data_IF_631613989240
#
_entry.id   IF_631613989240
#
_cell.length_a   1.000
_cell.length_b   1.000
_cell.length_c   1.000
_cell.angle_alpha   90.00
_cell.angle_beta   90.00
_cell.angle_gamma   90.00
#
_symmetry.space_group_name_H-M   'P 1'
#
loop_
_entity.id
_entity.type
_entity.pdbx_description
1 polymer ?
#
# COMPACT_ATOMS: atom_id res chain seq x y z
N UNK A 1 -32.75 -52.64 22.09
CA UNK A 1 -32.16 -51.58 22.91
C UNK A 1 -32.05 -50.68 22.08
N UNK A 2 -32.82 -49.18 22.13
CA UNK A 2 -32.37 -48.37 21.42
C UNK A 2 -31.48 -46.79 21.79
N UNK A 3 -29.84 -46.79 20.98
CA UNK A 3 -29.65 -45.57 21.32
C UNK A 3 -29.67 -44.54 19.61
N UNK A 4 -30.50 -43.39 20.62
CA UNK A 4 -30.59 -42.15 19.47
C UNK A 4 -29.46 -41.62 19.07
N UNK A 5 -28.95 -41.09 18.10
CA UNK A 5 -28.34 -40.30 17.34
C UNK A 5 -28.80 -38.92 17.60
N UNK A 6 -28.06 -37.75 18.39
CA UNK A 6 -28.41 -36.41 18.51
C UNK A 6 -27.41 -35.77 17.01
N UNK A 7 -28.06 -35.76 15.93
CA UNK A 7 -27.12 -34.98 14.85
C UNK A 7 -27.11 -33.35 15.75
N UNK A 8 -25.75 -32.99 15.66
CA UNK A 8 -25.44 -31.40 15.25
C UNK A 8 -25.31 -31.01 14.17
N UNK A 9 -26.61 -29.91 13.98
CA UNK A 9 -26.81 -28.81 12.78
C UNK A 9 -25.39 -27.88 12.98
N UNK A 10 -24.48 -28.30 11.85
CA UNK A 10 -23.29 -26.81 11.88
C UNK A 10 -24.43 -25.73 11.24
N UNK A 11 -24.23 -24.62 12.01
CA UNK A 11 -24.73 -23.86 11.49
C UNK A 11 -24.17 -22.94 10.84
N UNK A 12 -24.23 -22.27 9.41
CA UNK A 12 -23.64 -21.22 8.64
C UNK A 12 -23.59 -20.28 8.56
N UNK A 13 -22.77 -19.73 9.35
CA UNK A 13 -22.59 -18.05 9.39
C UNK A 13 -22.17 -17.39 7.63
N UNK A 14 -23.21 -16.56 7.37
CA UNK A 14 -23.62 -16.27 6.37
C UNK A 14 -22.80 -14.67 6.82
N UNK A 15 -21.63 -14.90 6.04
CA UNK A 15 -20.25 -13.12 5.99
C UNK A 15 -21.12 -12.19 5.21
N UNK A 16 -21.59 -11.12 6.17
CA UNK A 16 -22.61 -10.20 6.38
C UNK A 16 -21.36 -9.02 5.54
N UNK A 17 -21.47 -9.17 4.16
CA UNK A 17 -20.93 -7.99 3.66
C UNK A 17 -21.27 -6.80 4.11
N UNK A 18 -20.94 -5.67 4.91
CA UNK A 18 -21.34 -4.62 5.37
C UNK A 18 -21.08 -2.99 4.38
N UNK A 19 -22.00 -3.16 3.32
CA UNK A 19 -21.87 -2.18 2.56
C UNK A 19 -22.44 -1.35 3.51
N UNK A 20 -21.16 -0.23 3.30
CA UNK A 20 -21.27 1.19 4.34
C UNK A 20 -22.25 1.84 3.48
N UNK A 21 -23.44 2.10 4.26
CA UNK A 21 -24.55 2.63 3.37
C UNK A 21 -24.63 4.18 3.24
N UNK A 22 -23.52 4.30 4.54
CA UNK A 22 -23.57 6.13 4.05
C UNK A 22 -23.04 6.84 3.03
N UNK A 23 -22.58 6.06 2.11
CA UNK A 23 -22.05 6.72 0.59
C UNK A 23 -23.27 6.10 -0.26
N UNK A 24 -24.22 7.09 -0.76
CA UNK A 24 -25.19 6.06 -2.00
C UNK A 24 -23.76 6.55 -3.42
N UNK A 25 -23.67 5.62 -3.90
CA UNK A 25 -23.15 5.51 -5.38
C UNK A 25 -23.87 6.60 -6.16
N UNK A 26 -23.64 7.53 -6.66
CA UNK A 26 -24.72 8.81 -7.39
C UNK A 26 -24.43 7.91 -9.07
N UNK A 27 -25.12 6.72 -9.07
CA UNK A 27 -25.77 6.33 -9.91
C UNK A 27 -25.96 7.54 -11.01
N UNK A 28 -25.34 7.50 -12.31
CA UNK A 28 -25.27 8.78 -13.34
C UNK A 28 -27.00 8.22 -13.95
N UNK A 29 -27.82 9.05 -13.93
CA UNK A 29 -29.38 8.83 -14.68
C UNK A 29 -29.24 9.80 -15.42
N UNK A 30 -29.10 9.24 -16.67
CA UNK A 30 -30.28 9.35 -17.93
C UNK A 30 -30.40 10.85 -17.83
N UNK A 31 -29.63 11.11 -19.01
CA UNK A 31 -30.53 11.98 -20.06
C UNK A 31 -30.27 11.33 -21.21
N UNK A 32 -30.88 10.94 -21.76
CA UNK A 32 -31.14 10.38 -23.32
C UNK A 32 -31.95 12.08 -24.04
N UNK A 33 -30.88 12.53 -25.40
CA UNK A 33 -31.35 12.98 -26.25
C UNK A 33 -30.68 12.72 -27.30
N UNK A 34 -31.45 11.70 -28.05
CA UNK A 34 -31.01 11.59 -29.90
C UNK A 34 -30.29 13.13 -30.30
N UNK A 35 -29.00 12.59 -30.55
CA UNK A 35 -28.58 13.82 -32.14
C UNK A 35 -27.26 12.80 -32.59
N UNK A 36 -27.67 11.98 -33.75
CA UNK A 36 -27.06 11.32 -34.55
C UNK A 36 -25.45 11.94 -34.48
N UNK A 37 -25.01 10.50 -34.87
CA UNK A 37 -22.91 11.25 -34.55
C UNK A 37 -22.56 10.48 -36.10
N UNK A 38 -21.32 10.84 -36.65
CA UNK A 38 -20.59 10.23 -37.44
C UNK A 38 -19.49 10.04 -36.79
N UNK A 39 -18.72 9.19 -36.90
CA UNK A 39 -17.61 8.77 -36.58
C UNK A 39 -16.21 9.64 -36.05
N UNK A 40 -15.17 9.04 -35.00
CA UNK A 40 -14.36 9.26 -34.96
C UNK A 40 -13.64 10.12 -33.86
N UNK A 41 -13.16 9.43 -32.78
CA UNK A 41 -12.67 9.74 -31.49
C UNK A 41 -12.99 11.44 -31.13
N UNK A 42 -13.19 11.73 -30.54
CA UNK A 42 -13.46 13.17 -29.64
C UNK A 42 -14.09 13.51 -28.80
N UNK A 43 -14.93 12.21 -27.80
CA UNK A 43 -15.71 11.91 -26.98
C UNK A 43 -14.90 12.57 -25.24
N UNK A 44 -13.77 12.49 -24.93
CA UNK A 44 -12.84 11.93 -23.79
C UNK A 44 -12.49 13.45 -23.48
N UNK A 45 -11.87 14.60 -24.47
CA UNK A 45 -11.51 15.72 -23.97
C UNK A 45 -12.40 16.95 -23.39
N UNK A 46 -13.70 17.24 -23.02
CA UNK A 46 -14.70 17.81 -22.97
C UNK A 46 -14.55 17.97 -21.45
N UNK A 47 -14.46 17.15 -20.20
CA UNK A 47 -14.32 17.27 -19.14
C UNK A 47 -13.02 17.76 -18.23
N UNK A 48 -12.29 17.76 -18.98
CA UNK A 48 -10.96 18.34 -18.25
C UNK A 48 -10.05 19.48 -19.18
N UNK A 49 -11.26 20.23 -19.09
CA UNK A 49 -11.22 21.91 -19.61
C UNK A 49 -11.26 22.79 -18.74
N UNK A 50 -11.53 22.41 -17.15
CA UNK A 50 -11.68 23.16 -16.06
C UNK A 50 -10.66 23.25 -14.99
N UNK A 51 -9.87 22.91 -15.35
CA UNK A 51 -8.39 22.16 -14.67
C UNK A 51 -7.35 22.66 -14.96
N UNK A 52 -7.35 23.34 -15.99
CA UNK A 52 -5.87 24.21 -16.68
C UNK A 52 -5.80 25.62 -16.51
N UNK A 53 -5.77 25.34 -15.12
CA UNK A 53 -4.97 27.19 -15.00
C UNK A 53 -3.69 26.67 -13.85
N UNK A 54 -2.63 27.39 -14.31
CA UNK A 54 -1.18 27.49 -13.35
C UNK A 54 -0.31 26.24 -13.64
N UNK A 55 0.63 26.00 -14.82
CA UNK A 55 1.58 25.78 -14.84
C UNK A 55 2.31 26.52 -15.77
N UNK A 56 2.69 27.81 -15.59
CA UNK A 56 4.20 28.07 -16.56
C UNK A 56 5.30 27.79 -15.79
N UNK A 57 6.43 27.05 -16.41
CA UNK A 57 7.49 26.61 -16.41
C UNK A 57 8.60 27.99 -16.51
N UNK A 58 8.81 28.45 -14.70
CA UNK A 58 9.94 29.02 -14.88
C UNK A 58 11.03 28.48 -15.08
N UNK A 59 12.19 29.10 -16.46
CA UNK A 59 13.41 28.93 -16.38
C UNK A 59 14.07 29.48 -14.92
N UNK A 60 14.59 28.74 -14.32
CA UNK A 60 15.81 29.65 -13.06
C UNK A 60 16.59 29.15 -13.86
N UNK A 61 17.94 29.81 -14.25
CA UNK A 61 19.03 30.10 -14.19
C UNK A 61 20.15 29.07 -13.36
N UNK A 62 20.82 28.21 -13.08
CA UNK A 62 21.25 27.98 -12.23
C UNK A 62 22.74 27.27 -12.63
N UNK A 63 23.71 27.86 -11.83
CA UNK A 63 24.88 28.01 -12.32
C UNK A 63 25.21 26.67 -12.37
N UNK A 64 26.73 26.02 -13.17
CA UNK A 64 27.20 24.78 -13.54
C UNK A 64 27.98 24.19 -12.41
N UNK A 65 27.57 23.45 -11.49
CA UNK A 65 28.47 22.82 -10.57
C UNK A 65 27.50 21.97 -9.54
N UNK A 66 26.50 22.36 -9.49
CA UNK A 66 25.47 21.31 -8.23
C UNK A 66 24.23 21.42 -8.97
N UNK A 67 23.88 20.30 -9.80
CA UNK A 67 22.71 19.29 -9.83
C UNK A 67 22.15 18.71 -8.92
N UNK A 68 22.00 19.18 -7.81
CA UNK A 68 21.08 18.43 -6.69
C UNK A 68 20.07 18.23 -7.98
N UNK A 69 19.64 17.58 -8.33
CA UNK A 69 18.07 16.81 -8.30
C UNK A 69 17.21 17.35 -7.31
N UNK A 70 16.60 18.71 -8.01
CA UNK A 70 15.40 19.02 -7.10
C UNK A 70 14.37 17.73 -7.27
N UNK A 71 14.03 17.08 -5.93
CA UNK A 71 13.13 16.04 -6.23
C UNK A 71 11.66 16.98 -6.57
N UNK A 72 11.03 16.42 -7.96
CA UNK A 72 9.83 17.46 -8.66
C UNK A 72 8.88 16.79 -7.32
N UNK A 73 8.43 17.57 -6.67
CA UNK A 73 7.40 17.46 -5.57
C UNK A 73 6.32 16.88 -6.49
N UNK A 74 5.93 15.74 -5.94
CA UNK A 74 4.82 14.96 -6.66
C UNK A 74 3.37 15.31 -6.25
N UNK A 75 2.26 15.81 -7.38
CA UNK A 75 1.14 16.75 -7.26
C UNK A 75 0.33 16.12 -6.40
N UNK A 76 -0.31 16.77 -5.58
CA UNK A 76 -1.30 16.03 -4.65
C UNK A 76 -2.63 15.82 -5.84
N UNK A 77 -3.27 14.88 -6.22
CA UNK A 77 -4.30 14.02 -6.95
C UNK A 77 -5.87 13.59 -5.65
N UNK A 78 -6.54 14.40 -6.05
CA UNK A 78 -7.96 14.09 -5.65
C UNK A 78 -9.18 13.59 -6.62
N UNK A 79 -9.53 12.26 -6.58
CA UNK A 79 -10.48 11.81 -7.36
C UNK A 79 -11.97 11.64 -6.62
N UNK A 80 -12.98 11.20 -7.13
CA UNK A 80 -13.86 10.79 -6.46
C UNK A 80 -13.96 9.88 -5.89
N UNK A 81 -13.44 8.66 -6.71
CA UNK A 81 -13.68 7.00 -6.32
C UNK A 81 -12.75 6.17 -6.90
N UNK A 82 -12.55 4.95 -6.35
CA UNK A 82 -11.71 4.32 -7.28
C UNK A 82 -11.89 3.91 -8.68
N UNK A 83 -13.04 4.21 -9.58
CA UNK A 83 -13.11 4.29 -11.38
C UNK A 83 -12.60 5.78 -11.44
N UNK A 84 -12.58 6.49 -10.91
CA UNK A 84 -11.96 7.80 -11.86
C UNK A 84 -10.55 7.98 -11.50
N UNK A 85 -9.79 6.64 -9.89
CA UNK A 85 -8.67 6.83 -9.80
C UNK A 85 -8.26 5.90 -10.92
N UNK A 86 -9.10 4.69 -11.65
CA UNK A 86 -8.53 3.63 -12.66
C UNK A 86 -8.40 4.05 -13.86
N UNK A 87 -9.31 5.18 -14.08
CA UNK A 87 -9.49 6.29 -15.45
C UNK A 87 -7.96 7.41 -15.12
N UNK A 88 -7.90 7.34 -14.17
CA UNK A 88 -6.62 8.21 -14.04
C UNK A 88 -5.05 7.84 -14.50
N UNK A 89 -4.74 6.18 -14.11
CA UNK A 89 -3.92 5.19 -13.82
C UNK A 89 -3.93 4.83 -15.61
N UNK A 90 -5.12 4.94 -16.40
CA UNK A 90 -5.07 4.12 -18.08
C UNK A 90 -4.81 4.96 -18.67
N UNK A 91 -5.00 6.33 -18.11
CA UNK A 91 -4.03 7.91 -19.08
C UNK A 91 -2.81 7.65 -18.90
N UNK A 92 -2.34 7.39 -17.63
CA UNK A 92 -1.21 8.32 -16.68
C UNK A 92 -0.22 7.12 -16.27
N UNK A 93 -0.45 5.85 -15.98
CA UNK A 93 0.38 5.17 -15.45
C UNK A 93 1.77 5.36 -16.19
N UNK A 94 1.74 5.12 -17.50
CA UNK A 94 3.19 5.00 -18.05
C UNK A 94 4.46 6.30 -18.14
N UNK A 95 3.63 7.12 -17.73
CA UNK A 95 4.28 8.65 -17.82
C UNK A 95 4.46 9.43 -16.71
N UNK A 96 3.61 9.68 -15.68
CA UNK A 96 3.42 9.67 -14.40
C UNK A 96 4.69 9.07 -13.95
N UNK A 97 5.62 10.11 -12.67
CA UNK A 97 6.54 9.20 -11.89
C UNK A 97 5.93 9.53 -10.27
N UNK A 98 4.67 9.29 -10.12
CA UNK A 98 3.74 9.46 -9.34
C UNK A 98 3.23 10.38 -8.36
N UNK A 99 2.23 10.28 -7.69
CA UNK A 99 1.53 11.13 -7.24
C UNK A 99 0.92 10.93 -5.85
N UNK A 100 0.69 12.17 -4.77
CA UNK A 100 -0.19 11.74 -3.61
C UNK A 100 -1.57 11.67 -3.37
N UNK A 101 -1.83 10.61 -3.70
CA UNK A 101 -3.26 10.53 -3.82
C UNK A 101 -4.16 10.69 -2.52
N UNK A 102 -4.70 11.73 -2.32
CA UNK A 102 -5.91 11.55 -1.14
C UNK A 102 -6.81 10.61 -0.67
N UNK A 103 -6.97 10.40 -0.33
CA UNK A 103 -7.75 9.02 0.36
C UNK A 103 -8.67 9.07 1.80
N UNK A 104 -9.67 9.18 1.60
CA UNK A 104 -10.83 8.60 2.28
C UNK A 104 -10.59 8.14 3.61
N UNK A 105 -10.49 8.48 4.90
CA UNK A 105 -10.75 8.20 6.12
C UNK A 105 -12.04 7.36 6.02
N UNK A 106 -12.35 6.74 7.39
CA UNK A 106 -13.15 5.98 7.11
C UNK A 106 -14.34 6.61 7.65
N UNK A 107 -16.00 6.37 7.02
CA UNK A 107 -16.74 7.26 6.78
C UNK A 107 -16.92 9.12 6.13
N UNK A 108 -16.20 8.97 5.37
CA UNK A 108 -15.63 10.37 4.59
C UNK A 108 -16.13 9.75 3.15
N UNK A 109 -16.75 10.87 2.80
CA UNK A 109 -17.33 10.75 0.89
C UNK A 109 -16.62 12.27 0.16
N UNK A 110 -16.49 13.27 1.05
CA UNK A 110 -16.02 14.29 0.61
C UNK A 110 -14.57 15.16 0.86
N UNK A 111 -13.67 15.55 0.46
CA UNK A 111 -14.04 15.68 -1.10
C UNK A 111 -13.48 14.07 -2.20
N UNK A 112 -13.36 12.92 -1.39
CA UNK A 112 -13.18 11.84 -2.30
C UNK A 112 -14.01 10.11 -1.10
N UNK A 113 -14.66 9.79 -1.96
CA UNK A 113 -15.21 8.13 -0.81
C UNK A 113 -14.02 7.43 -0.94
N UNK A 114 -12.68 7.33 -2.23
CA UNK A 114 -11.61 5.97 -2.29
C UNK A 114 -10.80 6.04 -0.78
N UNK A 115 -11.24 4.48 -0.98
CA UNK A 115 -10.35 3.76 0.27
C UNK A 115 -9.05 3.29 -0.22
N UNK A 116 -8.07 3.36 1.08
CA UNK A 116 -6.35 2.69 1.31
C UNK A 116 -6.70 1.59 0.06
N UNK A 117 -7.85 0.60 0.27
CA UNK A 117 -7.32 -1.10 -0.50
C UNK A 117 -8.11 -0.93 -1.52
N UNK A 118 -9.36 0.20 -1.97
CA UNK A 118 -9.34 0.11 -3.21
C UNK A 118 -8.44 0.59 -4.00
N UNK A 119 -8.07 2.13 -3.92
CA UNK A 119 -6.71 2.35 -4.53
C UNK A 119 -5.36 1.84 -4.91
N UNK A 120 -4.92 1.11 -3.88
CA UNK A 120 -3.71 -0.11 -3.57
C UNK A 120 -4.41 -0.87 -4.99
N UNK A 121 -5.76 -1.59 -5.05
CA UNK A 121 -6.41 -2.65 -5.93
C UNK A 121 -5.78 -1.96 -7.96
N UNK A 122 -6.79 -1.23 -7.64
CA UNK A 122 -6.20 -0.58 -8.88
C UNK A 122 -4.79 0.12 -9.40
N UNK A 123 -4.48 0.43 -8.11
CA UNK A 123 -2.66 0.69 -8.60
C UNK A 123 -2.15 -0.13 -8.94
N UNK A 124 -2.36 -1.56 -8.13
CA UNK A 124 -1.19 -2.98 -8.48
C UNK A 124 -1.97 -3.55 -9.92
N UNK A 125 -3.22 -3.30 -10.22
CA UNK A 125 -3.33 -3.45 -11.73
C UNK A 125 -3.20 -2.72 -12.84
N UNK A 126 -2.36 -2.04 -12.39
CA UNK A 126 -1.46 -1.17 -13.45
C UNK A 126 0.40 -1.28 -13.02
N UNK A 127 0.45 -1.71 -12.18
CA UNK A 127 1.69 -1.94 -11.96
C UNK A 127 2.58 -1.09 -11.38
N UNK A 128 1.48 0.15 -10.13
CA UNK A 128 2.12 0.71 -9.71
C UNK A 128 2.18 0.02 -7.60
N UNK A 129 2.91 0.65 -6.79
CA UNK A 129 2.38 0.11 -5.54
C UNK A 129 2.74 1.65 -4.46
N UNK A 130 2.06 1.09 -3.59
CA UNK A 130 1.77 2.35 -2.55
C UNK A 130 3.02 2.69 -1.45
N UNK A 131 3.21 4.14 -0.99
CA UNK A 131 4.69 4.19 -0.27
C UNK A 131 4.20 5.37 0.77
N UNK A 132 4.47 6.31 1.33
CA UNK A 132 4.43 6.79 2.49
C UNK A 132 3.23 7.51 2.37
N UNK A 133 2.95 7.39 3.59
CA UNK A 133 1.52 8.09 4.12
C UNK A 133 1.70 9.75 4.66
N UNK A 134 0.94 10.62 4.62
CA UNK A 134 0.96 11.94 5.03
C UNK A 134 -0.01 12.43 5.91
N UNK A 135 0.32 13.07 6.64
CA UNK A 135 -1.48 13.93 7.21
C UNK A 135 -1.91 14.61 5.77
N UNK A 136 -2.97 14.84 5.86
CA UNK A 136 -3.78 15.93 5.15
C UNK A 136 -4.64 16.52 5.71
N UNK A 137 -6.11 16.42 6.20
CA UNK A 137 -6.75 16.98 7.30
C UNK A 137 -7.46 15.60 8.17
N UNK A 138 -8.86 16.54 9.04
CA UNK A 138 -9.64 15.27 9.81
C UNK A 138 -10.23 14.33 8.92
N UNK A 139 -10.36 14.39 7.56
CA UNK A 139 -11.80 13.35 6.68
C UNK A 139 -10.79 12.65 6.10
N UNK A 140 -9.74 13.12 5.70
CA UNK A 140 -8.48 12.40 4.68
C UNK A 140 -7.01 12.54 4.88
N UNK A 141 -6.21 11.81 4.11
CA UNK A 141 -5.06 11.49 4.17
C UNK A 141 -4.37 11.19 2.86
N UNK A 142 -3.22 11.96 2.62
CA UNK A 142 -2.66 11.40 1.55
C UNK A 142 -1.67 10.27 1.42
N UNK A 143 -1.55 9.45 0.65
CA UNK A 143 -0.82 8.44 0.14
C UNK A 143 0.01 8.68 -1.07
N UNK A 144 1.15 8.33 -1.24
CA UNK A 144 2.26 8.16 -2.32
C UNK A 144 1.55 7.29 -2.85
N UNK A 145 1.57 7.15 -4.50
CA UNK A 145 1.13 6.07 -5.59
C UNK A 145 2.63 6.52 -6.52
N UNK A 146 3.01 5.13 -7.35
CA UNK A 146 4.40 5.39 -8.21
C UNK A 146 4.43 3.99 -8.43
N UNK A 147 5.04 4.06 -9.70
CA UNK A 147 5.06 3.19 -10.75
C UNK A 147 6.29 2.04 -10.15
N UNK A 148 5.85 0.94 -10.08
CA UNK A 148 7.03 -0.21 -9.37
C UNK A 148 8.47 -0.29 -10.30
N UNK A 149 9.15 0.09 -9.73
CA UNK A 149 10.96 -0.10 -10.05
C UNK A 149 11.26 -2.08 -10.43
N UNK A 150 12.21 -2.12 -11.28
CA UNK A 150 12.24 -2.89 -11.47
C UNK A 150 13.06 -4.15 -10.12
N UNK A 151 13.63 -3.33 -9.22
CA UNK A 151 13.88 -4.00 -8.17
C UNK A 151 12.77 -3.53 -6.94
N UNK A 152 11.44 -3.16 -6.93
CA UNK A 152 10.62 -3.44 -5.92
C UNK A 152 10.11 -4.66 -5.51
N UNK A 153 10.22 -4.52 -4.23
CA UNK A 153 9.61 -5.65 -3.29
C UNK A 153 8.02 -5.91 -3.60
N UNK A 154 8.10 -7.22 -3.57
CA UNK A 154 6.65 -7.58 -3.08
C UNK A 154 6.30 -7.83 -1.58
N UNK A 155 5.04 -7.38 -0.73
CA UNK A 155 4.43 -7.73 0.34
C UNK A 155 3.32 -8.99 0.22
N UNK A 156 3.89 -9.95 1.02
CA UNK A 156 3.33 -11.20 0.78
C UNK A 156 1.37 -10.76 0.69
N UNK A 157 1.11 -9.75 1.32
CA UNK A 157 -0.20 -8.66 0.95
C UNK A 157 -0.60 -8.41 -0.48
N UNK A 158 0.58 -8.03 -1.35
CA UNK A 158 0.42 -7.19 -2.79
C UNK A 158 0.08 -8.27 -3.50
N UNK A 159 1.05 -9.54 -3.12
CA UNK A 159 1.36 -10.81 -4.26
C UNK A 159 -0.32 -11.04 -4.07
N UNK A 160 -0.37 -11.59 -2.64
CA UNK A 160 -2.37 -12.03 -2.73
C UNK A 160 -3.33 -11.15 -3.47
N UNK A 161 -3.65 -9.73 -3.39
CA UNK A 161 -4.12 -9.17 -4.08
C UNK A 161 -3.62 -9.51 -5.53
N UNK A 162 -2.63 -9.03 -6.16
CA UNK A 162 -2.20 -9.09 -7.48
C UNK A 162 -2.81 -10.88 -7.98
N UNK A 163 -2.63 -11.86 -7.60
CA UNK A 163 -2.98 -13.01 -7.78
C UNK A 163 -4.79 -13.15 -7.75
N UNK A 164 -5.34 -12.66 -7.04
CA UNK A 164 -7.11 -12.59 -6.51
C UNK A 164 -6.90 -11.49 -8.06
N UNK A 165 -6.60 -10.55 -8.02
CA UNK A 165 -7.08 -10.00 -9.76
C UNK A 165 -6.85 -10.29 -10.88
N UNK A 166 -5.22 -11.25 -10.73
CA UNK A 166 -5.39 -12.15 -12.14
C UNK A 166 -6.33 -13.02 -11.99
N UNK A 167 -6.86 -13.77 -11.26
CA UNK A 167 -8.26 -14.33 -11.62
C UNK A 167 -9.70 -13.66 -11.62
N UNK A 168 -9.68 -12.95 -11.47
CA UNK A 168 -10.28 -12.03 -11.86
C UNK A 168 -11.10 -11.43 -13.36
N UNK A 169 -9.74 -11.41 -13.50
CA UNK A 169 -8.86 -10.88 -14.92
C UNK A 169 -8.74 -9.25 -15.24
N UNK A 170 -8.96 -8.31 -13.90
CA UNK A 170 -8.57 -7.05 -13.64
C UNK A 170 -7.14 -6.24 -13.90
N UNK A 171 -6.05 -7.46 -13.73
CA UNK A 171 -4.68 -7.24 -14.29
C UNK A 171 -5.18 -6.79 -15.37
N UNK A 172 -3.87 -5.37 -15.34
CA UNK A 172 -3.76 -4.53 -16.63
C UNK A 172 -2.15 -5.07 -16.99
N UNK A 173 -2.01 -5.37 -18.51
CA UNK A 173 -0.72 -5.79 -19.12
C UNK A 173 0.29 -5.44 -18.29
N UNK A 174 0.54 -3.46 -17.89
CA UNK A 174 1.79 -3.31 -17.38
C UNK A 174 1.56 -4.25 -15.56
N UNK A 175 0.30 -4.28 -15.15
CA UNK A 175 0.61 -5.03 -13.84
C UNK A 175 1.05 -6.03 -13.97
N UNK A 176 0.72 -7.38 -15.20
CA UNK A 176 1.25 -8.27 -15.28
C UNK A 176 2.73 -8.55 -15.36
N UNK A 177 3.56 -7.28 -16.24
CA UNK A 177 4.75 -7.30 -16.86
C UNK A 177 5.30 -7.57 -15.24
N UNK A 178 4.78 -6.77 -14.05
CA UNK A 178 5.40 -6.41 -13.06
C UNK A 178 5.42 -7.83 -12.00
N UNK A 179 4.72 -7.92 -12.16
CA UNK A 179 4.09 -9.38 -11.71
C UNK A 179 4.61 -11.08 -11.96
N UNK A 180 4.89 -11.07 -13.56
CA UNK A 180 6.03 -11.79 -14.02
C UNK A 180 7.35 -11.38 -14.06
N UNK A 181 7.56 -10.45 -14.13
CA UNK A 181 9.25 -10.21 -13.65
C UNK A 181 9.67 -10.48 -12.62
N UNK A 182 8.98 -10.46 -11.81
CA UNK A 182 8.95 -10.64 -9.95
C UNK A 182 8.89 -12.16 -9.86
N UNK A 183 8.20 -13.07 -10.64
CA UNK A 183 8.37 -14.10 -10.45
C UNK A 183 9.55 -14.84 -11.08
N UNK A 184 9.97 -14.11 -12.12
CA UNK A 184 11.21 -15.04 -12.79
C UNK A 184 12.61 -14.35 -12.30
N UNK A 185 12.61 -13.56 -11.13
CA UNK A 185 13.53 -13.20 -10.80
C UNK A 185 13.61 -13.40 -9.25
N UNK A 186 12.92 -14.25 -8.54
CA UNK A 186 12.32 -14.83 -7.09
C UNK A 186 12.17 -13.61 -6.04
N UNK A 187 11.96 -12.58 -6.58
CA UNK A 187 11.21 -11.65 -5.76
C UNK A 187 9.77 -12.10 -5.39
N UNK A 188 8.71 -12.66 -5.99
CA UNK A 188 7.59 -13.23 -5.50
C UNK A 188 7.70 -14.71 -4.34
N UNK A 189 7.75 -15.12 -4.32
CA UNK A 189 8.64 -16.06 -3.38
C UNK A 189 9.42 -15.58 -2.23
N UNK A 190 10.47 -14.61 -2.67
CA UNK A 190 10.47 -13.96 -1.24
C UNK A 190 9.76 -12.33 -1.03
N UNK A 191 8.74 -12.64 -1.15
CA UNK A 191 8.13 -11.65 -0.41
C UNK A 191 7.51 -11.61 1.34
N UNK A 192 7.66 -10.49 1.57
CA UNK A 192 8.36 -10.25 2.74
C UNK A 192 6.20 -9.78 3.17
N UNK A 193 6.62 -11.26 4.88
CA UNK A 193 5.09 -10.66 5.65
C UNK A 193 5.11 -9.35 6.22
N UNK A 194 3.54 -9.16 6.29
CA UNK A 194 2.84 -8.17 6.83
C UNK A 194 3.27 -7.72 8.23
N UNK A 195 3.15 -6.89 9.01
CA UNK A 195 3.15 -6.81 10.60
C UNK A 195 2.28 -7.42 11.14
N UNK A 196 1.28 -7.58 10.88
CA UNK A 196 0.14 -8.77 11.70
C UNK A 196 1.21 -10.48 11.30
N UNK A 197 1.67 -10.49 10.47
CA UNK A 197 2.09 -12.08 9.64
C UNK A 197 3.83 -12.52 9.94
N UNK A 198 3.95 -11.17 10.51
CA UNK A 198 5.41 -11.47 10.99
C UNK A 198 6.25 -11.95 11.82
N UNK A 199 6.79 -13.59 11.69
CA UNK A 199 6.92 -14.42 12.99
C UNK A 199 8.41 -13.97 13.56
N UNK A 200 8.71 -13.80 14.66
CA UNK A 200 10.20 -13.62 15.72
C UNK A 200 10.92 -15.02 15.22
N UNK A 201 11.61 -14.98 14.47
CA UNK A 201 12.78 -15.84 14.35
C UNK A 201 13.41 -16.57 14.97
N UNK A 202 13.93 -18.09 15.11
CA UNK A 202 14.53 -18.52 16.32
C UNK A 202 16.07 -18.17 16.53
N UNK A 203 16.32 -17.45 15.52
CA UNK A 203 17.57 -17.32 16.21
C UNK A 203 17.59 -15.55 16.85
N UNK A 204 16.84 -14.95 16.77
CA UNK A 204 16.81 -14.06 17.45
C UNK A 204 15.96 -14.28 18.49
N UNK A 205 15.01 -15.07 18.76
CA UNK A 205 14.48 -15.88 20.09
C UNK A 205 15.29 -16.27 20.96
N UNK A 206 16.50 -17.15 20.67
CA UNK A 206 17.55 -17.40 21.22
C UNK A 206 17.98 -16.58 22.04
N UNK A 207 18.32 -15.44 20.79
CA UNK A 207 19.59 -14.51 21.07
C UNK A 207 18.65 -13.57 22.43
N UNK A 208 17.70 -13.30 22.60
CA UNK A 208 17.07 -12.48 23.16
C UNK A 208 16.28 -13.51 24.76
N UNK A 209 16.03 -14.48 24.43
CA UNK A 209 15.99 -15.40 26.14
C UNK A 209 17.55 -15.34 26.53
N UNK A 210 18.47 -14.62 25.70
CA UNK A 210 20.16 -14.76 26.67
C UNK A 210 20.44 -13.49 27.40
N UNK A 211 19.73 -12.57 26.70
CA UNK A 211 19.50 -11.04 27.25
C UNK A 211 18.16 -10.95 27.62
N UNK A 212 18.28 -10.98 29.22
CA UNK A 212 16.75 -11.21 29.72
C UNK A 212 15.99 -9.41 29.90
N UNK A 213 16.83 -8.68 29.75
CA UNK A 213 16.77 -6.44 29.82
C UNK A 213 16.37 -6.80 28.09
N UNK A 214 16.71 -7.11 26.99
CA UNK A 214 16.47 -6.97 25.63
C UNK A 214 15.27 -7.54 25.61
N UNK A 215 15.13 -8.93 26.22
CA UNK A 215 13.60 -9.86 25.92
C UNK A 215 12.54 -9.10 26.51
N UNK A 216 12.83 -8.34 27.49
CA UNK A 216 11.57 -7.70 28.64
C UNK A 216 11.19 -6.14 27.82
N UNK A 217 12.26 -5.51 26.95
CA UNK A 217 12.11 -4.70 26.09
C UNK A 217 11.36 -5.01 24.92
N UNK A 218 11.48 -6.33 24.26
CA UNK A 218 11.02 -6.75 22.80
C UNK A 218 9.76 -7.07 23.53
N UNK A 219 9.36 -7.26 24.22
CA UNK A 219 7.52 -7.61 24.82
C UNK A 219 7.20 -6.15 24.76
N UNK A 220 7.59 -5.11 25.22
CA UNK A 220 6.85 -3.51 25.58
C UNK A 220 6.33 -3.39 23.91
N UNK A 221 7.36 -3.67 22.99
CA UNK A 221 7.71 -2.91 21.97
C UNK A 221 6.24 -2.70 21.20
N UNK A 222 6.00 -1.61 20.84
CA UNK A 222 4.71 -1.36 19.46
C UNK A 222 4.84 -1.99 18.64
N UNK A 223 3.95 -2.15 17.78
CA UNK A 223 3.71 -3.03 16.61
C UNK A 223 4.63 -2.13 15.90
N UNK A 224 4.91 -1.23 16.03
CA UNK A 224 5.83 -0.61 14.59
C UNK A 224 7.12 -1.07 15.20
N UNK A 225 7.69 -0.94 15.80
CA UNK A 225 8.89 -1.60 16.44
C UNK A 225 9.51 -3.13 16.21
N UNK A 226 8.47 -3.45 17.03
CA UNK A 226 8.64 -5.31 16.76
C UNK A 226 8.54 -5.27 14.91
N UNK A 227 7.61 -4.58 14.62
CA UNK A 227 7.90 -5.13 13.31
C UNK A 227 8.96 -4.73 12.50
N UNK A 228 9.72 -3.32 12.52
CA UNK A 228 10.73 -2.68 12.43
C UNK A 228 12.05 -3.63 12.53
N UNK A 229 11.94 -4.12 13.34
CA UNK A 229 12.91 -5.23 14.16
C UNK A 229 12.80 -6.39 12.82
N UNK A 230 11.94 -6.66 13.04
CA UNK A 230 11.62 -8.21 12.32
C UNK A 230 11.81 -8.34 10.49
N UNK A 231 11.22 -6.85 10.37
CA UNK A 231 11.67 -6.91 8.77
C UNK A 231 12.98 -6.59 8.37
N UNK A 232 13.52 -5.56 9.15
CA UNK A 232 15.15 -5.57 8.92
C UNK A 232 16.19 -6.76 8.80
N UNK A 233 15.53 -7.80 10.10
CA UNK A 233 16.16 -9.05 9.80
C UNK A 233 15.99 -10.30 8.54
N UNK A 234 14.31 -9.65 8.03
CA UNK A 234 13.84 -10.86 6.93
C UNK A 234 15.12 -10.36 5.96
N UNK A 235 15.21 -9.12 5.69
CA UNK A 235 15.93 -8.47 4.62
C UNK A 235 17.27 -8.98 4.37
N UNK A 236 18.18 -9.64 5.54
CA UNK A 236 19.34 -10.00 5.60
C UNK A 236 19.43 -11.25 5.29
N UNK A 237 19.99 -12.32 3.92
CA UNK A 237 20.38 -13.43 3.52
C UNK A 237 21.28 -13.53 3.83
N UNK A 238 23.03 -12.86 4.28
CA UNK A 238 23.78 -13.47 4.70
C UNK A 238 24.13 -13.96 6.47
N UNK A 239 24.74 -15.11 6.96
CA UNK A 239 24.38 -15.11 7.71
C UNK A 239 25.09 -14.40 8.79
N UNK A 240 26.53 -13.84 8.52
CA UNK A 240 27.30 -13.02 9.19
C UNK A 240 26.85 -11.68 9.29
N UNK A 241 26.11 -11.25 8.11
CA UNK A 241 25.60 -10.02 8.22
C UNK A 241 24.62 -10.35 9.66
N UNK A 242 23.73 -11.36 9.15
CA UNK A 242 22.44 -11.39 10.20
C UNK A 242 22.39 -11.37 11.44
N UNK A 243 23.93 -12.53 11.56
CA UNK A 243 24.17 -12.52 13.41
C UNK A 243 24.74 -11.44 14.07
N UNK A 244 24.95 -10.21 13.22
CA UNK A 244 25.98 -9.01 13.76
C UNK A 244 24.81 -8.07 13.56
N UNK A 245 23.71 -7.99 12.81
CA UNK A 245 22.10 -7.66 13.14
C UNK A 245 21.48 -7.45 14.74
N UNK A 246 21.52 -9.12 14.66
CA UNK A 246 20.71 -9.67 16.08
C UNK A 246 21.26 -9.17 16.99
N UNK A 247 22.81 -9.21 17.48
CA UNK A 247 23.60 -8.70 18.38
C UNK A 247 23.41 -7.00 18.57
N UNK A 248 23.62 -6.12 17.17
CA UNK A 248 23.00 -4.81 17.53
C UNK A 248 21.90 -4.94 17.92
N UNK A 249 20.67 -5.35 17.68
CA UNK A 249 19.29 -4.98 17.94
C UNK A 249 18.97 -5.78 19.49
N UNK A 250 19.74 -6.67 20.33
CA UNK A 250 19.63 -7.08 21.43
C UNK A 250 20.27 -6.21 22.47
N UNK A 251 21.47 -5.48 21.86
CA UNK A 251 22.50 -5.02 22.83
C UNK A 251 21.40 -3.39 22.94
N UNK A 252 20.88 -3.04 21.65
CA UNK A 252 20.06 -1.69 21.85
C UNK A 252 18.84 -2.00 22.58
N UNK A 253 17.99 -2.88 22.48
CA UNK A 253 17.26 -3.69 23.45
C UNK A 253 17.48 -3.69 24.96
N UNK A 254 18.36 -4.35 24.95
CA UNK A 254 19.44 -4.28 26.72
C UNK A 254 19.50 -2.83 27.31
N UNK A 255 19.08 -1.55 26.30
CA UNK A 255 19.88 -0.23 26.44
C UNK A 255 17.94 0.06 26.60
N UNK A 256 17.24 -0.25 26.72
CA UNK A 256 16.03 0.61 26.42
C UNK A 256 15.94 1.94 25.38
N UNK A 257 16.67 1.11 24.45
CA UNK A 257 16.31 2.01 23.01
C UNK A 257 15.32 1.30 21.88
N UNK A 258 14.72 2.46 21.17
CA UNK A 258 14.09 1.77 20.04
C UNK A 258 14.12 2.03 18.89
N UNK A 259 14.07 1.45 17.24
CA UNK A 259 14.16 1.68 15.95
C UNK A 259 13.56 3.31 16.29
N UNK A 260 11.94 3.25 16.22
CA UNK A 260 11.20 4.54 16.67
C UNK A 260 10.70 5.13 17.85
N UNK A 261 10.37 6.44 17.96
CA UNK A 261 10.13 6.56 19.31
C UNK A 261 8.59 5.72 20.11
N UNK A 262 8.07 5.47 21.37
CA UNK A 262 7.30 4.64 21.75
C UNK A 262 7.04 5.65 23.31
N UNK A 263 6.08 5.43 23.56
CA UNK A 263 5.27 5.92 25.15
C UNK A 263 5.82 4.91 25.97
N UNK A 264 6.22 3.10 25.73
CA UNK A 264 6.14 2.28 26.70
C UNK A 264 7.63 2.32 26.69
N UNK A 265 8.64 2.31 27.94
CA UNK A 265 9.87 2.06 28.49
C UNK A 265 9.74 0.96 29.36
N UNK A 266 11.18 0.26 29.77
CA UNK A 266 11.09 -0.54 30.86
C UNK A 266 11.16 0.46 32.37
N UNK A 267 10.51 -0.02 33.47
CA UNK A 267 10.70 0.53 34.46
C UNK A 267 12.37 -0.24 34.85
N UNK A 268 13.24 0.74 35.63
CA UNK A 268 14.58 0.92 35.86
C UNK A 268 14.51 -0.38 36.89
#
# INVERSE_FOLDING_TARGET
MLVEQHGIVGGDDPGIGVTDERCPRILGDQLTHEVGVPDGVLGVLAHWRQYRSVCRPGWVSVEPGKLRRVAEALEELIVSDGEAWREWLAVNHARSVGVWLVLAKRGTCEPTALGHDEALEEAISFGWIDGQVGRRDERTFRQRFTPRRARSRWSERNAKIAERLQGEGRMRPAGLTQMEAAKADGRWESAYPGQRSIEVPDDLSAALAAEPRAQAMFEILSSQNRYSVLYRLHQVKRADTRARRIEQFVAMLARGETVHPQKRKLEH
#
